data_IF_141628744889
#
_entry.id   IF_141628744889
#
_cell.length_a   1.000
_cell.length_b   1.000
_cell.length_c   1.000
_cell.angle_alpha   90.00
_cell.angle_beta   90.00
_cell.angle_gamma   90.00
#
_symmetry.space_group_name_H-M   'P 1'
#
loop_
_entity.id
_entity.type
_entity.pdbx_description
1 polymer ?
#
# COMPACT_ATOMS: atom_id res chain seq x y z
N UNK A 1 -13.32 -0.66 -5.10
CA UNK A 1 -13.38 -1.14 -6.29
C UNK A 1 -12.33 -1.59 -7.18
N UNK A 2 -11.84 -2.58 -7.13
CA UNK A 2 -10.32 -2.63 -8.48
C UNK A 2 -10.64 -2.94 -9.42
N UNK A 3 -9.88 -2.18 -10.65
CA UNK A 3 -10.24 -2.50 -11.85
C UNK A 3 -9.17 -3.09 -12.58
N UNK A 4 -9.25 -4.11 -13.29
CA UNK A 4 -7.74 -5.06 -14.30
C UNK A 4 -8.33 -4.51 -15.68
N UNK A 5 -7.53 -3.85 -16.11
CA UNK A 5 -7.70 -3.59 -17.61
C UNK A 5 -6.98 -4.38 -18.50
N UNK A 6 -7.29 -5.21 -19.69
CA UNK A 6 -6.79 -6.20 -20.11
C UNK A 6 -7.14 -5.56 -21.87
N UNK A 7 -5.99 -5.77 -22.83
CA UNK A 7 -6.36 -5.93 -24.48
C UNK A 7 -5.49 -7.11 -24.79
N UNK A 8 -5.87 -7.89 -25.84
CA UNK A 8 -5.27 -8.87 -26.34
C UNK A 8 -5.34 -9.88 -25.28
N UNK A 9 -5.76 -10.16 -24.17
CA UNK A 9 -5.53 -10.86 -23.64
C UNK A 9 -4.19 -10.79 -22.23
N UNK A 10 -3.60 -9.29 -22.71
CA UNK A 10 -2.03 -9.21 -22.15
C UNK A 10 -3.02 -7.60 -20.86
N UNK A 11 -2.91 -7.73 -19.42
CA UNK A 11 -2.79 -6.67 -18.41
C UNK A 11 -2.59 -5.36 -18.89
N UNK A 12 -3.18 -4.27 -19.15
CA UNK A 12 -1.93 -3.29 -19.07
C UNK A 12 -2.90 -2.17 -18.51
N UNK A 13 -3.33 -2.36 -17.72
CA UNK A 13 -3.43 -0.99 -16.76
C UNK A 13 -4.25 -1.83 -15.32
N UNK A 14 -4.15 -1.15 -14.35
CA UNK A 14 -4.89 -1.90 -12.93
C UNK A 14 -5.17 -0.30 -12.41
N UNK A 15 -6.11 -0.14 -11.51
CA UNK A 15 -6.76 1.21 -10.97
C UNK A 15 -7.57 0.55 -9.93
N UNK A 16 -7.31 1.61 -8.77
CA UNK A 16 -8.35 1.41 -7.71
C UNK A 16 -9.07 2.66 -7.02
N UNK A 17 -9.97 2.59 -6.95
CA UNK A 17 -11.22 3.64 -7.05
C UNK A 17 -12.08 3.40 -5.36
N UNK A 18 -11.95 4.00 -3.95
CA UNK A 18 -12.66 4.26 -3.53
C UNK A 18 -14.05 4.93 -3.32
N UNK A 19 -14.11 6.10 -4.37
CA UNK A 19 -15.76 6.40 -4.12
C UNK A 19 -15.45 6.79 -6.06
N UNK A 20 -16.59 6.43 -6.36
CA UNK A 20 -17.29 7.45 -7.69
C UNK A 20 -17.29 8.76 -7.48
N UNK A 21 -17.48 9.26 -8.99
CA UNK A 21 -17.97 8.74 -10.17
C UNK A 21 -16.44 8.75 -10.94
N UNK A 22 -16.21 7.65 -11.64
CA UNK A 22 -15.44 7.10 -11.98
C UNK A 22 -15.54 7.08 -13.99
N UNK A 23 -15.20 8.05 -14.84
CA UNK A 23 -15.33 8.40 -15.98
C UNK A 23 -14.23 7.22 -16.78
N UNK A 24 -14.55 7.06 -17.90
CA UNK A 24 -14.37 6.21 -18.90
C UNK A 24 -14.23 6.54 -20.25
N UNK A 25 -13.06 6.41 -20.77
CA UNK A 25 -13.22 6.95 -22.68
C UNK A 25 -11.61 7.57 -23.52
N UNK A 26 -12.23 7.52 -24.47
CA UNK A 26 -10.53 8.22 -25.19
C UNK A 26 -9.87 9.29 -25.36
N UNK A 27 -10.94 10.23 -24.58
CA UNK A 27 -10.29 11.56 -24.51
C UNK A 27 -9.13 10.93 -22.95
N UNK A 28 -8.21 12.00 -22.77
CA UNK A 28 -7.63 12.39 -21.82
C UNK A 28 -7.97 12.36 -20.51
N UNK A 29 -9.22 13.17 -20.64
CA UNK A 29 -9.76 13.87 -19.26
C UNK A 29 -10.76 13.17 -18.57
N UNK A 30 -10.73 11.40 -18.83
CA UNK A 30 -11.13 10.85 -18.70
C UNK A 30 -10.36 10.31 -16.78
N UNK A 31 -11.01 9.36 -16.12
CA UNK A 31 -9.73 9.02 -14.92
C UNK A 31 -9.55 7.56 -15.96
N UNK A 32 -10.03 6.59 -16.39
CA UNK A 32 -9.62 5.42 -17.63
C UNK A 32 -9.67 5.73 -18.75
N UNK A 33 -8.71 6.15 -19.08
CA UNK A 33 -8.07 6.18 -20.64
C UNK A 33 -7.97 5.32 -21.06
N UNK A 34 -9.14 4.96 -22.63
CA UNK A 34 -8.87 3.98 -23.51
C UNK A 34 -8.60 4.45 -24.63
N UNK A 35 -7.05 4.31 -25.55
CA UNK A 35 -7.18 5.23 -26.83
C UNK A 35 -7.59 4.67 -28.21
N UNK A 36 -9.05 4.16 -27.66
CA UNK A 36 -8.66 3.23 -29.18
C UNK A 36 -10.03 4.38 -30.08
N UNK A 37 -10.05 4.42 -31.28
CA UNK A 37 -10.77 4.70 -32.23
C UNK A 37 -12.53 4.36 -31.65
N UNK A 38 -12.60 2.99 -31.56
CA UNK A 38 -14.06 2.82 -31.22
C UNK A 38 -14.53 2.88 -29.98
N UNK A 39 -13.37 3.21 -28.82
CA UNK A 39 -13.92 4.24 -27.74
C UNK A 39 -14.47 5.59 -27.91
N UNK A 40 -15.38 6.18 -27.51
CA UNK A 40 -16.27 7.54 -27.53
C UNK A 40 -15.10 8.44 -26.59
N UNK A 41 -15.38 9.54 -26.87
CA UNK A 41 -14.44 10.80 -26.47
C UNK A 41 -15.15 10.49 -24.44
N UNK A 42 -16.51 10.15 -23.99
CA UNK A 42 -16.61 9.83 -23.13
C UNK A 42 -17.62 8.56 -23.01
N UNK A 43 -17.05 7.78 -22.65
CA UNK A 43 -17.71 6.10 -22.81
C UNK A 43 -18.99 5.90 -22.04
N UNK A 44 -18.05 5.68 -20.71
CA UNK A 44 -18.85 5.19 -20.00
C UNK A 44 -18.76 5.80 -18.45
N UNK A 45 -19.52 5.66 -16.85
CA UNK A 45 -19.29 6.35 -15.79
C UNK A 45 -19.66 5.37 -14.79
N UNK A 46 -18.62 5.00 -14.17
CA UNK A 46 -18.98 4.13 -12.75
C UNK A 46 -19.15 4.86 -11.69
N UNK A 47 -20.68 5.08 -11.08
CA UNK A 47 -21.21 5.52 -10.27
C UNK A 47 -21.41 4.46 -8.92
N UNK A 48 -20.98 5.47 -7.50
CA UNK A 48 -20.72 5.00 -6.63
C UNK A 48 -22.69 5.06 -5.93
N UNK A 49 -23.42 4.29 -5.93
CA UNK A 49 -24.51 4.28 -4.85
C UNK A 49 -24.20 5.07 -3.35
N UNK A 50 -24.94 5.62 -2.46
CA UNK A 50 -25.11 6.10 -1.04
C UNK A 50 -24.97 4.88 -0.15
N UNK A 51 -25.13 3.73 -0.87
CA UNK A 51 -25.07 2.89 -0.28
C UNK A 51 -23.66 1.56 -0.24
N UNK A 52 -22.96 2.32 -1.43
CA UNK A 52 -21.49 1.61 -1.51
C UNK A 52 -21.59 0.93 -2.87
N UNK A 53 -22.70 0.47 -3.54
CA UNK A 53 -22.68 -0.20 -4.61
C UNK A 53 -22.29 0.39 -5.70
N UNK A 54 -21.54 -0.19 -6.39
CA UNK A 54 -20.90 0.30 -7.73
C UNK A 54 -22.19 -0.13 -9.47
N UNK A 55 -21.87 0.65 -9.74
CA UNK A 55 -23.18 0.80 -11.28
C UNK A 55 -22.46 0.97 -12.22
N UNK A 56 -22.31 0.73 -12.91
CA UNK A 56 -21.90 1.18 -14.62
C UNK A 56 -23.07 1.63 -15.63
N UNK A 57 -22.97 2.84 -16.55
CA UNK A 57 -23.95 3.75 -16.78
C UNK A 57 -22.97 4.04 -17.94
N UNK A 58 -23.70 3.70 -19.34
CA UNK A 58 -23.34 4.35 -20.69
C UNK A 58 -23.63 5.74 -21.14
N UNK A 59 -23.15 6.50 -21.88
CA UNK A 59 -23.03 7.93 -22.00
C UNK A 59 -23.31 8.27 -23.62
N UNK A 60 -24.19 7.09 -23.66
CA UNK A 60 -24.58 7.08 -25.35
C UNK A 60 -23.56 6.90 -26.45
N UNK A 61 -22.84 6.15 -25.52
CA UNK A 61 -21.33 5.49 -26.77
C UNK A 61 -21.68 4.64 -27.83
N UNK A 62 -21.24 5.17 -29.18
CA UNK A 62 -21.45 4.47 -30.45
C UNK A 62 -21.22 2.81 -30.58
N UNK A 63 -20.76 2.66 -29.84
CA UNK A 63 -20.44 1.04 -29.86
C UNK A 63 -20.91 0.34 -28.93
N UNK A 64 -21.40 0.83 -27.68
CA UNK A 64 -22.12 0.40 -26.52
C UNK A 64 -20.96 -0.12 -25.24
N UNK A 65 -21.43 -0.11 -24.51
CA UNK A 65 -21.01 -1.08 -23.37
C UNK A 65 -21.58 -2.41 -22.83
N UNK A 66 -20.50 -3.43 -23.06
CA UNK A 66 -21.07 -4.83 -22.48
C UNK A 66 -20.39 -4.88 -21.16
N UNK A 67 -21.58 -5.45 -20.58
CA UNK A 67 -21.36 -6.18 -19.15
C UNK A 67 -21.43 -8.22 -19.06
N UNK A 68 -20.17 -8.37 -19.12
CA UNK A 68 -20.43 -10.27 -19.37
C UNK A 68 -20.99 -10.42 -20.96
N UNK A 69 -20.53 -9.86 -21.86
CA UNK A 69 -21.10 -10.19 -23.59
C UNK A 69 -22.04 -9.36 -23.38
N UNK A 70 -23.14 -8.73 -22.71
CA UNK A 70 -24.38 -8.31 -22.94
C UNK A 70 -24.07 -7.09 -23.15
N UNK A 71 -25.35 -6.05 -23.87
CA UNK A 71 -25.20 -4.53 -24.07
C UNK A 71 -25.97 -3.63 -22.75
N UNK A 72 -25.37 -3.12 -22.20
CA UNK A 72 -26.13 -2.45 -20.89
C UNK A 72 -26.07 -0.72 -21.07
N UNK A 73 -26.97 -0.15 -20.74
CA UNK A 73 -27.28 1.38 -20.74
C UNK A 73 -26.60 1.49 -19.02
N UNK A 74 -27.47 0.88 -18.29
CA UNK A 74 -27.23 1.46 -16.76
C UNK A 74 -27.24 -0.12 -16.16
N UNK A 75 -26.49 -0.57 -15.10
CA UNK A 75 -26.40 -1.83 -14.36
C UNK A 75 -25.36 -1.91 -13.35
N UNK A 76 -25.84 -2.64 -12.18
CA UNK A 76 -25.07 -2.54 -10.95
C UNK A 76 -23.94 -3.45 -11.64
N UNK A 77 -22.54 -3.48 -11.25
CA UNK A 77 -21.77 -4.31 -10.92
C UNK A 77 -21.03 -5.04 -9.60
N UNK A 78 -21.38 -6.50 -9.87
CA UNK A 78 -20.47 -7.36 -8.81
C UNK A 78 -19.02 -7.84 -9.28
N UNK A 79 -18.84 -8.36 -8.21
CA UNK A 79 -17.16 -8.86 -8.16
C UNK A 79 -17.01 -9.84 -9.16
N UNK A 80 -16.17 -9.90 -9.90
CA UNK A 80 -15.82 -11.06 -11.09
C UNK A 80 -16.54 -10.46 -12.79
N UNK A 81 -16.93 -9.48 -12.09
CA UNK A 81 -17.97 -8.91 -13.92
C UNK A 81 -16.98 -8.56 -14.28
N UNK A 82 -16.91 -8.84 -15.71
CA UNK A 82 -16.35 -7.86 -17.24
C UNK A 82 -17.28 -6.73 -17.78
N UNK A 83 -16.42 -5.60 -17.87
CA UNK A 83 -17.15 -4.73 -18.77
C UNK A 83 -15.73 -4.53 -19.73
N UNK A 84 -16.68 -4.39 -21.22
CA UNK A 84 -16.00 -4.89 -22.50
C UNK A 84 -16.06 -3.07 -23.31
N UNK A 85 -15.51 -2.39 -23.73
CA UNK A 85 -15.17 -1.14 -24.19
C UNK A 85 -14.30 -1.49 -25.44
N UNK A 86 -15.12 -1.22 -26.50
CA UNK A 86 -14.23 -1.32 -27.58
C UNK A 86 -13.08 -3.21 -27.66
N UNK A 87 -11.48 -2.98 -27.84
CA UNK A 87 -10.93 -4.06 -27.82
C UNK A 87 -10.92 -4.23 -26.39
N UNK A 88 -10.86 -3.70 -24.83
CA UNK A 88 -10.37 -3.23 -23.28
C UNK A 88 -11.71 -4.38 -23.25
N UNK A 89 -11.00 -5.63 -22.16
CA UNK A 89 -11.87 -5.95 -21.02
C UNK A 89 -11.26 -5.10 -19.64
N UNK A 90 -12.64 -4.95 -18.78
CA UNK A 90 -12.12 -4.15 -17.18
C UNK A 90 -13.20 -5.39 -16.76
N UNK A 91 -12.02 -6.15 -16.11
CA UNK A 91 -12.32 -6.80 -14.87
C UNK A 91 -12.63 -5.90 -13.90
N UNK A 92 -14.00 -6.59 -13.44
CA UNK A 92 -14.06 -5.56 -11.47
C UNK A 92 -13.88 -6.37 -10.67
N UNK A 93 -13.35 -6.22 -9.81
CA UNK A 93 -13.31 -6.77 -8.20
C UNK A 93 -14.32 -6.00 -7.19
N UNK A 94 -15.26 -5.87 -7.05
CA UNK A 94 -16.28 -5.08 -6.07
C UNK A 94 -16.21 -5.62 -5.05
N UNK A 95 -15.58 -6.28 -4.34
CA UNK A 95 -15.51 -7.59 -2.94
C UNK A 95 -14.86 -6.55 -2.47
N UNK A 96 -15.40 -5.64 -1.23
CA UNK A 96 -14.74 -6.04 0.00
C UNK A 96 -14.77 -7.44 0.39
N UNK A 97 -13.14 -7.59 1.06
CA UNK A 97 -13.05 -9.14 0.97
C UNK A 97 -13.68 -10.57 1.34
N UNK A 98 -14.75 -10.96 0.73
CA UNK A 98 -15.20 -12.11 1.23
C UNK A 98 -15.08 -13.60 0.20
N UNK A 99 -14.11 -14.68 0.34
CA UNK A 99 -13.86 -15.59 -0.42
C UNK A 99 -15.15 -16.33 -0.21
N UNK A 100 -15.19 -16.71 -1.42
CA UNK A 100 -16.51 -17.77 -1.77
C UNK A 100 -16.09 -19.24 -0.99
N UNK A 101 -17.55 -19.86 -0.27
CA UNK A 101 -17.18 -20.72 0.55
C UNK A 101 -17.22 -22.03 0.26
N UNK A 102 -16.40 -22.96 0.29
CA UNK A 102 -16.33 -24.15 0.06
C UNK A 102 -16.84 -24.66 0.78
N UNK A 103 -18.19 -26.16 0.53
CA UNK A 103 -19.04 -26.53 1.36
C UNK A 103 -18.85 -26.79 3.12
N UNK A 104 -19.49 -26.45 3.48
CA UNK A 104 -19.69 -26.49 5.31
C UNK A 104 -20.03 -27.81 5.73
N UNK A 105 -19.02 -27.96 5.89
CA UNK A 105 -19.10 -29.17 7.12
C UNK A 105 -19.55 -28.40 8.45
N UNK A 106 -20.97 -29.16 9.05
CA UNK A 106 -21.62 -28.50 10.16
C UNK A 106 -21.21 -29.12 11.34
N UNK A 107 -19.79 -29.16 11.70
CA UNK A 107 -19.91 -29.91 12.79
C UNK A 107 -18.46 -28.61 14.24
N UNK A 108 -17.64 -27.77 12.95
CA UNK A 108 -16.72 -26.84 13.29
C UNK A 108 -17.06 -25.47 14.01
N UNK A 109 -18.46 -25.45 14.48
CA UNK A 109 -18.87 -24.39 14.28
C UNK A 109 -18.44 -23.56 16.51
N UNK A 110 -16.96 -23.79 16.34
CA UNK A 110 -16.90 -22.95 18.09
C UNK A 110 -15.37 -22.64 17.48
N UNK A 111 -14.68 -21.55 16.53
CA UNK A 111 -13.44 -21.12 16.67
C UNK A 111 -13.88 -19.69 16.03
N UNK A 112 -14.24 -18.80 16.95
CA UNK A 112 -13.88 -17.07 16.74
C UNK A 112 -13.10 -17.13 15.37
N UNK A 113 -13.58 -16.07 14.74
CA UNK A 113 -13.01 -15.41 13.06
C UNK A 113 -11.69 -14.91 13.86
N UNK A 114 -10.66 -15.36 13.89
CA UNK A 114 -9.51 -14.67 14.50
C UNK A 114 -9.31 -14.08 13.30
N UNK A 115 -9.44 -12.83 12.48
CA UNK A 115 -8.82 -12.65 11.41
C UNK A 115 -7.63 -12.22 11.66
N UNK A 116 -6.73 -13.13 10.90
CA UNK A 116 -5.33 -13.45 11.11
C UNK A 116 -4.36 -12.28 10.77
N UNK A 117 -3.19 -11.63 11.56
CA UNK A 117 -2.73 -10.74 10.85
C UNK A 117 -1.43 -11.14 9.84
N UNK A 118 -1.91 -10.13 8.76
CA UNK A 118 -1.28 -10.56 7.12
C UNK A 118 -0.09 -9.95 7.16
N UNK A 119 1.01 -10.59 7.22
CA UNK A 119 2.44 -9.83 6.84
C UNK A 119 2.85 -10.26 5.38
N UNK A 120 3.37 -8.83 4.51
CA UNK A 120 4.24 -9.55 3.45
C UNK A 120 5.46 -9.23 3.50
N UNK A 121 6.49 -9.60 3.53
CA UNK A 121 7.89 -9.79 3.58
C UNK A 121 8.15 -9.63 1.89
N UNK A 122 9.69 -8.63 2.50
CA UNK A 122 10.17 -8.26 1.03
C UNK A 122 11.48 -8.54 1.34
N UNK A 123 12.48 -9.65 0.77
CA UNK A 123 13.61 -10.31 0.81
C UNK A 123 14.27 -9.89 -0.32
N UNK A 124 15.59 -9.54 -0.04
CA UNK A 124 16.74 -8.40 -0.91
C UNK A 124 17.61 -9.46 -1.21
N UNK A 125 17.91 -10.59 -0.48
CA UNK A 125 18.84 -11.56 -1.06
C UNK A 125 18.25 -12.64 -2.01
N UNK A 126 16.94 -12.66 -2.01
CA UNK A 126 16.63 -14.26 -2.76
C UNK A 126 16.16 -13.63 -4.17
N UNK A 127 16.46 -13.87 -5.17
CA UNK A 127 16.27 -13.39 -6.91
C UNK A 127 14.90 -13.89 -7.25
N UNK A 128 14.13 -13.86 -6.10
CA UNK A 128 12.70 -14.43 -6.80
C UNK A 128 11.34 -13.63 -6.39
N UNK A 129 12.04 -12.43 -5.75
CA UNK A 129 11.31 -11.26 -5.09
C UNK A 129 10.66 -10.61 -6.45
N UNK A 130 9.24 -10.38 -6.32
CA UNK A 130 8.93 -9.23 -7.63
C UNK A 130 9.33 -7.92 -8.06
N UNK A 131 9.05 -7.80 -8.84
CA UNK A 131 9.73 -6.20 -9.35
C UNK A 131 9.82 -4.98 -8.38
N UNK A 132 10.90 -4.11 -8.01
CA UNK A 132 10.31 -3.08 -7.38
C UNK A 132 9.50 -1.90 -8.41
N UNK A 133 8.60 -1.39 -7.55
CA UNK A 133 7.56 -0.59 -7.82
C UNK A 133 7.22 0.38 -7.35
N UNK A 134 8.08 2.22 -7.88
CA UNK A 134 8.27 2.96 -7.72
C UNK A 134 7.43 3.44 -8.48
N UNK A 135 6.25 5.01 -8.47
CA UNK A 135 5.60 5.66 -8.78
C UNK A 135 7.01 6.63 -9.06
N UNK A 136 6.69 7.85 -9.93
CA UNK A 136 8.03 8.45 -10.33
C UNK A 136 8.00 9.72 -9.87
N UNK A 137 6.88 9.95 -8.70
CA UNK A 137 6.99 11.23 -7.89
C UNK A 137 7.68 11.10 -6.71
N UNK A 138 7.99 9.66 -6.37
CA UNK A 138 8.46 9.32 -5.75
C UNK A 138 10.38 9.50 -5.69
N UNK A 139 10.47 9.52 -6.74
CA UNK A 139 12.35 9.86 -7.24
C UNK A 139 12.25 11.11 -6.53
N UNK A 140 11.57 12.39 -6.52
CA UNK A 140 11.40 13.53 -6.22
C UNK A 140 11.39 13.46 -4.12
N UNK A 141 10.69 12.72 -3.85
CA UNK A 141 10.52 12.19 -2.58
C UNK A 141 11.80 11.94 -2.33
N UNK A 142 12.76 11.15 -2.96
CA UNK A 142 13.74 9.91 -2.20
C UNK A 142 14.97 11.00 -2.52
N UNK A 143 14.92 12.19 -3.84
CA UNK A 143 16.14 13.05 -3.39
C UNK A 143 16.27 14.09 -2.59
N UNK A 144 15.06 14.59 -2.24
CA UNK A 144 14.77 15.33 -0.94
C UNK A 144 14.85 14.87 0.44
N UNK A 145 14.53 13.75 0.70
CA UNK A 145 14.87 12.56 1.98
C UNK A 145 16.75 12.52 1.92
N UNK A 146 16.99 11.99 0.75
CA UNK A 146 18.87 11.71 0.87
C UNK A 146 19.47 12.93 0.69
N UNK A 147 19.10 14.50 0.46
CA UNK A 147 19.93 15.29 1.10
C UNK A 147 19.68 15.73 2.11
N UNK A 148 18.77 15.37 2.65
CA UNK A 148 18.10 15.79 4.31
C UNK A 148 19.03 15.12 5.13
N UNK A 149 19.02 13.96 5.02
CA UNK A 149 19.95 12.44 5.75
C UNK A 149 21.34 12.68 5.71
N UNK A 150 21.65 12.91 4.26
CA UNK A 150 23.42 13.03 3.91
C UNK A 150 23.57 14.39 4.89
N UNK A 151 22.98 15.40 5.19
CA UNK A 151 23.31 16.56 5.71
C UNK A 151 23.37 16.61 7.57
N UNK A 152 22.55 15.62 8.03
CA UNK A 152 22.60 15.53 9.41
C UNK A 152 23.34 15.09 9.98
N UNK A 153 23.73 15.64 11.21
CA UNK A 153 25.30 15.27 11.75
C UNK A 153 25.18 14.20 13.09
N UNK A 154 25.16 12.82 12.72
CA UNK A 154 25.41 12.06 13.99
C UNK A 154 23.95 11.55 13.92
N UNK A 155 23.80 10.51 14.49
CA UNK A 155 22.60 9.28 14.89
C UNK A 155 21.77 10.21 15.17
N UNK A 156 21.56 11.15 16.39
CA UNK A 156 20.35 11.84 16.80
C UNK A 156 19.83 12.46 16.08
N UNK A 157 20.50 13.41 14.87
CA UNK A 157 19.99 14.43 13.66
C UNK A 157 19.65 13.43 12.52
N UNK A 158 19.90 12.05 12.40
CA UNK A 158 19.11 11.65 11.21
C UNK A 158 18.10 10.76 11.65
N UNK A 159 17.80 10.46 13.32
CA UNK A 159 16.78 9.71 13.64
C UNK A 159 15.34 10.91 13.48
N UNK A 160 16.11 12.18 14.29
CA UNK A 160 14.74 13.13 13.74
C UNK A 160 14.68 13.07 12.36
N UNK A 161 15.74 14.09 11.67
CA UNK A 161 14.55 13.25 9.57
C UNK A 161 14.51 11.83 9.19
N UNK A 162 14.46 11.13 9.97
CA UNK A 162 13.68 10.22 9.63
C UNK A 162 12.21 9.87 10.20
N UNK A 163 12.16 10.76 11.60
CA UNK A 163 10.75 10.91 11.96
C UNK A 163 9.96 11.85 10.83
N UNK A 164 10.41 13.27 11.04
CA UNK A 164 9.94 14.04 10.01
C UNK A 164 9.40 13.07 8.77
N UNK A 165 10.57 12.74 7.55
CA UNK A 165 9.98 12.10 6.62
C UNK A 165 8.97 11.05 6.79
N UNK A 166 9.16 10.48 7.58
CA UNK A 166 7.99 9.57 8.16
C UNK A 166 6.61 9.83 7.91
N UNK A 167 6.51 11.11 8.44
CA UNK A 167 5.34 11.82 8.87
C UNK A 167 4.83 12.25 7.62
N UNK A 168 5.91 13.54 6.84
CA UNK A 168 5.72 14.19 6.05
C UNK A 168 5.23 13.37 4.60
N UNK A 169 6.16 12.41 4.10
CA UNK A 169 5.88 11.77 2.88
C UNK A 169 5.35 10.15 3.11
N UNK A 170 4.96 9.38 4.12
CA UNK A 170 4.50 8.13 4.88
C UNK A 170 2.88 8.82 5.26
N UNK A 171 2.34 9.93 5.75
CA UNK A 171 1.61 10.26 6.57
C UNK A 171 1.06 9.52 8.01
N UNK A 172 1.93 9.29 7.98
CA UNK A 172 2.26 8.57 9.55
C UNK A 172 1.27 9.25 10.71
N UNK A 173 0.19 7.98 11.24
CA UNK A 173 -0.08 8.01 12.35
C UNK A 173 0.72 8.26 13.99
N UNK A 174 1.44 7.64 13.71
CA UNK A 174 2.92 7.61 14.39
C UNK A 174 3.71 6.43 13.64
N UNK A 175 5.48 6.77 14.18
CA UNK A 175 6.57 6.55 13.71
C UNK A 175 7.68 5.75 14.91
N UNK A 176 8.47 4.92 14.58
CA UNK A 176 9.35 5.02 15.71
C UNK A 176 10.94 4.57 14.86
N UNK A 177 11.97 4.80 15.34
CA UNK A 177 12.90 4.70 14.89
C UNK A 177 14.31 4.23 15.56
N UNK A 178 14.86 3.20 15.50
CA UNK A 178 15.95 3.33 16.58
C UNK A 178 17.18 2.46 15.38
N UNK A 179 18.32 3.53 16.26
CA UNK A 179 19.52 3.48 15.13
C UNK A 179 20.97 3.14 16.30
N UNK A 180 21.82 2.42 15.97
CA UNK A 180 23.50 2.25 16.13
C UNK A 180 24.37 2.54 15.32
N UNK A 181 25.42 3.06 15.84
CA UNK A 181 26.69 2.68 15.06
C UNK A 181 27.20 1.44 14.62
N UNK A 182 27.23 0.47 15.39
CA UNK A 182 27.77 -0.88 15.25
C UNK A 182 26.53 -1.47 14.42
N UNK A 183 27.63 -2.56 13.96
CA UNK A 183 26.50 -3.65 13.41
C UNK A 183 25.66 -4.42 14.24
N UNK A 184 26.26 -4.61 15.38
CA UNK A 184 26.08 -5.62 16.53
C UNK A 184 25.73 -4.94 18.21
N UNK A 185 24.64 -5.23 18.42
CA UNK A 185 25.17 -4.87 19.85
C UNK A 185 23.11 -3.99 20.25
N UNK A 186 23.00 -3.31 21.20
CA UNK A 186 21.80 -2.49 21.47
C UNK A 186 21.79 -1.56 20.95
N UNK A 187 20.50 -0.94 20.35
CA UNK A 187 20.62 0.21 19.58
C UNK A 187 21.00 0.93 20.87
N UNK A 188 21.39 2.36 20.30
CA UNK A 188 21.82 3.49 21.31
C UNK A 188 21.05 4.72 20.99
N UNK A 189 20.16 5.04 20.24
CA UNK A 189 19.19 5.74 19.71
C UNK A 189 18.07 5.76 19.35
N UNK A 190 17.09 5.71 20.15
CA UNK A 190 15.46 5.76 19.87
C UNK A 190 14.75 6.92 20.01
N UNK A 191 14.02 7.08 19.34
CA UNK A 191 12.61 7.55 19.01
C UNK A 191 11.27 7.50 18.46
N UNK A 192 10.43 7.75 19.08
CA UNK A 192 9.01 7.74 18.50
C UNK A 192 7.82 8.74 18.79
N UNK A 193 7.16 9.11 17.68
CA UNK A 193 6.71 10.01 17.96
C UNK A 193 5.12 9.92 17.59
N UNK A 194 3.58 10.00 18.10
CA UNK A 194 2.92 10.48 17.32
C UNK A 194 2.27 12.02 16.28
N UNK A 195 1.40 11.29 15.47
CA UNK A 195 1.59 13.11 14.51
C UNK A 195 0.40 14.29 15.38
N UNK A 196 0.44 14.19 16.83
CA UNK A 196 0.85 15.39 17.70
C UNK A 196 1.91 15.82 18.36
N UNK A 197 2.84 15.17 17.46
CA UNK A 197 4.60 15.65 18.61
C UNK A 197 4.49 14.59 19.78
N UNK A 198 3.57 14.04 20.39
CA UNK A 198 3.48 13.42 21.49
C UNK A 198 4.90 12.07 22.02
N UNK A 199 5.73 11.88 22.50
CA UNK A 199 6.74 10.53 22.63
C UNK A 199 5.91 9.35 22.71
N UNK A 200 6.40 8.71 22.04
CA UNK A 200 5.94 7.13 22.46
C UNK A 200 6.81 6.16 22.33
N UNK A 201 7.12 5.10 23.52
CA UNK A 201 8.10 4.14 23.93
C UNK A 201 7.85 3.14 22.46
N UNK A 202 8.57 2.10 22.77
CA UNK A 202 8.64 0.83 21.50
C UNK A 202 7.52 -0.28 22.91
N UNK A 203 7.19 0.14 23.66
CA UNK A 203 6.32 -0.89 24.28
C UNK A 203 4.19 -0.23 24.37
N UNK A 204 4.66 1.36 24.15
CA UNK A 204 3.53 1.62 22.90
C UNK A 204 3.12 1.13 21.52
N UNK A 205 3.93 0.15 21.00
CA UNK A 205 3.37 0.06 20.04
C UNK A 205 2.90 -1.43 20.42
N UNK A 206 2.08 -1.74 19.45
CA UNK A 206 1.40 -3.55 19.54
C UNK A 206 1.98 -4.07 18.78
N UNK A 207 2.60 -3.76 17.78
CA UNK A 207 3.75 -4.31 16.66
C UNK A 207 5.06 -4.59 16.82
N UNK A 208 5.65 -3.98 18.11
CA UNK A 208 7.21 -4.16 18.96
C UNK A 208 7.53 -5.70 18.26
N UNK A 209 6.81 -6.72 18.24
CA UNK A 209 7.46 -8.60 18.17
C UNK A 209 7.64 -8.53 16.36
N UNK A 210 6.99 -7.44 15.84
CA UNK A 210 7.02 -7.47 14.26
C UNK A 210 8.28 -6.44 14.13
N UNK A 211 8.39 -6.57 14.84
CA UNK A 211 9.81 -4.65 14.45
C UNK A 211 11.28 -5.54 14.65
N UNK A 212 11.17 -6.63 16.15
CA UNK A 212 12.32 -7.58 15.81
C UNK A 212 12.22 -8.82 14.79
N UNK A 213 11.40 -9.29 14.49
CA UNK A 213 11.20 -10.07 13.46
C UNK A 213 11.64 -9.44 12.03
N UNK A 214 11.34 -8.24 11.97
CA UNK A 214 12.13 -7.62 10.76
C UNK A 214 13.51 -7.51 10.99
N UNK A 215 14.06 -7.43 11.87
CA UNK A 215 15.66 -6.96 12.72
C UNK A 215 16.22 -8.34 13.05
N UNK A 216 15.55 -9.46 13.11
CA UNK A 216 16.15 -10.87 12.86
C UNK A 216 16.13 -11.85 11.50
N UNK A 217 15.53 -11.44 11.17
CA UNK A 217 15.75 -11.80 9.75
C UNK A 217 15.92 -10.71 8.59
N UNK A 218 15.96 -9.55 8.85
CA UNK A 218 16.62 -8.84 7.68
C UNK A 218 15.34 -8.58 6.81
N UNK A 219 14.25 -8.46 7.00
CA UNK A 219 13.16 -8.71 5.76
C UNK A 219 12.61 -7.23 6.18
N UNK A 220 12.16 -6.90 4.68
CA UNK A 220 11.18 -5.47 4.91
C UNK A 220 9.75 -6.05 4.93
N UNK A 221 8.87 -5.76 6.39
CA UNK A 221 7.37 -5.92 6.16
C UNK A 221 6.26 -5.15 6.23
N UNK A 222 5.73 -5.37 5.80
CA UNK A 222 4.38 -4.94 4.65
C UNK A 222 3.30 -5.59 5.89
N UNK A 223 2.08 -4.98 7.10
CA UNK A 223 1.00 -5.33 7.57
C UNK A 223 -0.39 -4.54 6.69
N UNK A 224 -0.70 -4.70 5.79
CA UNK A 224 -1.87 -3.74 5.04
C UNK A 224 -3.23 -4.24 5.75
N UNK A 225 -3.06 -4.96 6.44
CA UNK A 225 -4.22 -4.89 7.32
C UNK A 225 -3.85 -5.45 8.72
N UNK A 226 -4.18 -4.72 9.65
CA UNK A 226 -4.06 -4.96 11.22
C UNK A 226 -5.43 -5.20 12.04
N UNK A 227 -6.13 -6.10 12.09
CA UNK A 227 -6.96 -6.37 13.51
C UNK A 227 -7.14 -5.12 14.38
N UNK A 228 -8.49 -5.04 14.78
CA UNK A 228 -8.18 -4.06 16.05
C UNK A 228 -7.91 -4.61 17.26
N UNK A 229 -6.99 -4.27 17.82
CA UNK A 229 -6.52 -4.61 19.19
C UNK A 229 -7.74 -4.20 20.30
N UNK A 230 -7.19 -5.06 21.48
CA UNK A 230 -8.74 -4.68 22.45
C UNK A 230 -8.10 -3.60 23.10
N UNK A 231 -6.74 -2.62 23.17
CA UNK A 231 -6.15 -1.50 23.75
C UNK A 231 -6.73 -0.24 22.71
N UNK A 232 -7.82 -0.43 22.01
CA UNK A 232 -8.08 0.42 21.57
C UNK A 232 -7.22 1.26 20.47
N UNK A 233 -5.94 0.94 20.32
CA UNK A 233 -5.07 1.91 19.20
C UNK A 233 -6.09 0.83 17.80
N UNK A 234 -6.22 1.84 17.01
CA UNK A 234 -6.79 1.83 15.67
C UNK A 234 -5.98 1.99 14.81
N UNK A 235 -4.86 1.03 14.61
CA UNK A 235 -3.56 0.92 13.81
C UNK A 235 -4.61 0.43 12.67
N UNK A 236 -4.12 0.84 11.08
CA UNK A 236 -5.01 0.28 9.95
C UNK A 236 -4.15 -0.53 9.27
N UNK A 237 -2.67 -0.08 8.99
CA UNK A 237 -1.75 -0.31 8.34
C UNK A 237 -0.24 -0.05 8.98
N UNK A 238 0.53 -1.21 8.70
CA UNK A 238 2.28 -0.68 9.13
C UNK A 238 3.09 -1.18 8.23
N UNK A 239 4.22 -0.23 7.90
CA UNK A 239 5.31 -0.94 7.02
C UNK A 239 6.49 -0.56 8.29
N UNK A 240 7.31 -1.72 8.32
CA UNK A 240 8.42 -1.86 8.90
C UNK A 240 9.83 -2.05 7.52
N UNK A 241 10.87 -1.42 7.83
CA UNK A 241 12.26 -1.46 7.83
C UNK A 241 13.21 -1.51 8.35
N UNK A 242 14.46 -2.97 8.20
CA UNK A 242 15.85 -2.52 8.94
C UNK A 242 16.62 -1.83 7.98
N UNK A 243 17.22 -0.78 8.61
CA UNK A 243 18.19 -0.12 8.37
C UNK A 243 19.42 -0.83 8.57
N UNK A 244 19.67 -1.26 6.97
CA UNK A 244 20.75 -2.80 6.94
C UNK A 244 21.10 -2.27 5.74
N UNK A 245 22.34 -2.75 5.58
CA UNK A 245 23.64 -2.80 4.43
C UNK A 245 24.12 -4.73 4.12
N UNK A 246 24.63 -5.02 3.19
CA UNK A 246 25.54 -6.56 3.27
C UNK A 246 26.02 -6.48 4.43
N UNK A 247 26.82 -5.19 5.15
CA UNK A 247 28.03 -5.84 6.39
C UNK A 247 26.99 -5.60 7.63
N UNK A 248 25.81 -5.41 7.95
CA UNK A 248 24.99 -5.60 8.59
C UNK A 248 23.50 -4.50 9.24
N UNK A 249 22.76 -5.22 10.00
CA UNK A 249 21.64 -3.72 10.48
C UNK A 249 22.24 -2.88 11.46
N UNK A 250 22.17 -1.74 11.16
CA UNK A 250 22.24 -0.26 12.12
C UNK A 250 20.99 0.23 12.99
N UNK A 251 19.84 -0.76 12.37
CA UNK A 251 19.01 0.26 13.12
C UNK A 251 17.08 -0.52 12.17
N UNK A 252 15.91 0.15 12.77
CA UNK A 252 15.02 -0.41 12.19
C UNK A 252 14.00 1.37 12.19
N UNK A 253 12.90 1.44 11.38
CA UNK A 253 11.88 2.25 10.88
C UNK A 253 10.62 1.73 10.74
N UNK A 254 9.62 2.29 12.18
CA UNK A 254 8.49 1.80 12.33
C UNK A 254 7.73 2.67 11.54
N UNK A 255 6.53 2.81 10.51
CA UNK A 255 5.66 3.19 10.43
C UNK A 255 4.55 3.13 10.35
N UNK A 256 3.43 3.56 11.10
CA UNK A 256 2.10 3.67 11.45
C UNK A 256 1.07 4.01 10.58
N UNK A 257 -0.43 4.13 10.30
CA UNK A 257 -1.36 4.93 10.12
C UNK A 257 -2.35 4.25 10.35
N UNK A 258 -3.39 5.78 10.77
CA UNK A 258 -4.84 5.39 11.18
C UNK A 258 -5.87 5.08 10.34
N UNK A 259 -7.21 4.38 10.99
CA UNK A 259 -8.33 3.64 10.02
C UNK A 259 -9.05 5.15 8.92
N UNK A 260 -8.31 6.52 9.49
CA UNK A 260 -9.16 7.22 8.20
C UNK A 260 -7.99 7.37 6.70
N UNK A 261 -7.09 6.60 7.05
CA UNK A 261 -6.15 6.91 6.30
C UNK A 261 -6.05 6.12 5.03
N UNK A 262 -5.66 5.71 3.62
CA UNK A 262 -5.22 4.85 2.97
C UNK A 262 -4.32 3.71 3.21
N UNK A 263 -4.79 2.12 3.47
CA UNK A 263 -3.11 1.26 4.05
C UNK A 263 -2.30 1.37 2.87
N UNK A 264 -0.82 0.94 3.85
CA UNK A 264 0.37 1.15 3.26
C UNK A 264 -0.10 -0.17 2.08
N UNK A 265 0.86 0.31 1.10
CA UNK A 265 0.99 -0.48 -0.36
C UNK A 265 2.54 -0.93 -0.39
N UNK A 266 2.77 -2.41 -1.43
CA UNK A 266 4.40 -2.74 -1.49
C UNK A 266 4.63 -1.07 -2.16
N UNK A 267 4.36 -0.35 -2.97
CA UNK A 267 4.99 0.54 -3.32
C UNK A 267 5.29 1.68 -1.80
N UNK A 268 4.71 1.49 -1.20
CA UNK A 268 4.96 2.44 0.64
C UNK A 268 6.40 1.89 0.67
N UNK A 269 6.19 0.85 0.46
CA UNK A 269 7.32 -0.67 1.41
C UNK A 269 8.54 -0.15 0.58
N UNK A 270 8.54 -0.61 -0.25
CA UNK A 270 9.84 -0.37 -1.79
C UNK A 270 10.17 0.97 -1.34
N UNK A 271 9.49 2.09 -1.40
CA UNK A 271 10.32 3.34 -0.98
C UNK A 271 10.74 3.34 0.84
N UNK A 272 10.12 2.84 1.38
CA UNK A 272 10.88 2.97 2.38
C UNK A 272 12.37 2.22 2.83
N UNK A 273 11.91 0.98 2.28
CA UNK A 273 13.21 0.10 1.40
C UNK A 273 14.09 0.81 1.41
N UNK A 274 13.81 2.00 0.18
CA UNK A 274 15.30 2.80 -0.60
C UNK A 274 15.58 3.79 0.67
N UNK A 275 14.60 4.02 1.56
CA UNK A 275 15.49 5.12 2.58
C UNK A 275 15.95 4.37 3.16
N UNK A 276 15.63 2.97 3.82
CA UNK A 276 16.59 2.67 5.43
C UNK A 276 18.17 2.04 4.65
N UNK A 277 18.04 1.54 3.08
CA UNK A 277 19.14 1.22 2.34
C UNK A 277 20.24 2.47 2.63
N UNK A 278 19.72 3.60 1.85
CA UNK A 278 20.21 4.57 1.96
C UNK A 278 20.78 5.28 3.78
N UNK A 279 19.96 4.93 4.21
CA UNK A 279 20.16 5.68 5.98
C UNK A 279 21.44 4.83 5.95
N UNK A 280 21.60 3.39 6.18
CA UNK A 280 22.05 2.30 6.43
C UNK A 280 23.84 2.72 5.94
N UNK A 281 23.94 3.02 4.53
CA UNK A 281 24.83 3.18 3.42
C UNK A 281 25.50 4.42 4.17
N UNK A 282 24.68 5.54 5.13
CA UNK A 282 25.28 6.91 5.79
C UNK A 282 25.78 6.55 6.79
N UNK A 283 25.25 5.15 8.17
CA UNK A 283 25.66 5.24 9.50
C UNK A 283 26.90 4.50 9.37
N UNK A 284 27.02 3.89 8.43
CA UNK A 284 28.30 2.80 8.20
C UNK A 284 29.43 3.58 7.92
N UNK A 285 29.49 4.52 7.11
CA UNK A 285 30.44 5.50 7.09
C UNK A 285 30.35 6.50 7.81
N UNK A 286 30.13 6.81 8.82
CA UNK A 286 30.58 7.53 10.38
C UNK A 286 31.50 7.30 11.08
#
# INVERSE_FOLDING_TARGET
MRLVIRQNNHQVNEFRFAAGPVRIGRNVDNQIVLPEVKVSRRHAVLLQTPEGHWAVQDLNSANKTYLNGRPVQREFLSSGDSLQIGSFFIDIDTEQDTPAQEPIHLEDTLITDIRELQTIARDTSNGKAPDLRLPAVRIGHFIDAAERICSANGLDAILDTLLELAFDQFHAARVWAALRNDAIGPMTCNKGLNAKGEEIGLGDIGLHKKIDEALEKGEFLLLPRIPPDSDGHRIRSAIIAPIRTANGTFGAIYVDNDRTAQPYTLADLDYLLLLAVHTAGIIENF
#
